data_IF_624213372173
#
_entry.id   IF_624213372173
#
_cell.length_a   1.000
_cell.length_b   1.000
_cell.length_c   1.000
_cell.angle_alpha   90.00
_cell.angle_beta   90.00
_cell.angle_gamma   90.00
#
_symmetry.space_group_name_H-M   'P 1'
#
loop_
_entity.id
_entity.type
_entity.pdbx_description
1 polymer ?
#
# COMPACT_ATOMS: atom_id res chain seq x y z
N UNK A 1 38.38 -19.64 -5.12
CA UNK A 1 38.17 -18.93 -4.01
C UNK A 1 36.81 -18.78 -4.42
N UNK A 2 35.36 -19.70 -3.87
CA UNK A 2 34.26 -19.86 -4.30
C UNK A 2 32.95 -18.34 -3.17
N UNK A 3 33.42 -17.87 -3.93
CA UNK A 3 31.77 -16.57 -3.41
C UNK A 3 30.60 -17.27 -3.22
N UNK A 4 30.29 -17.07 -1.60
CA UNK A 4 29.42 -17.69 -1.05
C UNK A 4 28.17 -16.63 -2.04
N UNK A 5 27.46 -17.59 -2.61
CA UNK A 5 26.22 -16.71 -3.47
C UNK A 5 25.35 -17.18 -2.24
N UNK A 6 24.47 -15.80 -1.08
CA UNK A 6 23.71 -16.11 -1.28
C UNK A 6 22.21 -16.26 -2.18
N UNK A 7 21.55 -17.40 -1.83
CA UNK A 7 20.11 -17.37 -2.68
C UNK A 7 19.30 -15.84 -2.45
N UNK A 8 18.97 -15.46 -3.43
CA UNK A 8 17.94 -14.02 -3.31
C UNK A 8 16.97 -14.65 -2.55
N UNK A 9 17.33 -13.83 -1.56
CA UNK A 9 15.81 -13.98 -0.19
C UNK A 9 14.76 -13.77 -0.94
N UNK A 10 13.89 -14.68 -1.08
CA UNK A 10 12.71 -15.22 -1.20
C UNK A 10 11.85 -14.30 -0.44
N UNK A 11 10.91 -13.15 -1.47
CA UNK A 11 9.88 -11.78 -1.04
C UNK A 11 9.01 -12.65 -0.03
N UNK A 12 8.32 -12.33 0.89
CA UNK A 12 7.50 -12.79 1.90
C UNK A 12 6.28 -13.02 0.70
N UNK A 13 5.80 -14.39 0.82
CA UNK A 13 4.49 -14.46 -0.20
C UNK A 13 3.41 -13.32 0.16
N UNK A 14 3.37 -12.96 0.85
CA UNK A 14 2.06 -12.16 1.20
C UNK A 14 2.65 -11.19 0.60
N UNK A 15 3.68 -10.75 0.19
CA UNK A 15 3.40 -9.69 -1.05
C UNK A 15 2.64 -9.65 -2.40
N UNK A 16 3.41 -11.05 -2.75
CA UNK A 16 2.66 -11.11 -4.17
C UNK A 16 0.82 -11.15 -3.91
N UNK A 17 0.41 -11.67 -2.98
CA UNK A 17 -0.70 -11.82 -2.50
C UNK A 17 -1.53 -10.10 -2.30
N UNK A 18 -1.08 -9.41 -1.32
CA UNK A 18 -1.17 -8.14 -1.78
C UNK A 18 -1.25 -7.45 -2.77
N UNK A 19 0.08 -7.45 -3.84
CA UNK A 19 -0.35 -6.84 -4.65
C UNK A 19 -1.26 -7.17 -5.77
N UNK A 20 -1.36 -8.76 -5.97
CA UNK A 20 -2.60 -9.09 -6.62
C UNK A 20 -4.11 -8.52 -5.99
N UNK A 21 -4.80 -8.87 -4.78
CA UNK A 21 -5.71 -7.61 -4.15
C UNK A 21 -5.67 -6.72 -5.19
N UNK A 22 -4.83 -5.62 -4.63
CA UNK A 22 -4.77 -4.54 -5.08
C UNK A 22 -4.65 -3.75 -6.38
N UNK A 23 -4.63 -4.91 -7.43
CA UNK A 23 -4.37 -4.91 -8.97
C UNK A 23 -5.65 -5.20 -9.18
N UNK A 24 -6.71 -6.24 -8.26
CA UNK A 24 -8.21 -6.91 -9.10
C UNK A 24 -9.20 -5.40 -8.32
N UNK A 25 -8.51 -5.42 -7.53
CA UNK A 25 -9.36 -3.66 -6.76
C UNK A 25 -9.00 -2.77 -7.85
N UNK A 26 -7.87 -2.16 -7.94
CA UNK A 26 -7.79 -1.21 -9.20
C UNK A 26 -8.77 -1.75 -10.49
N UNK A 27 -8.57 -2.87 -11.14
CA UNK A 27 -9.17 -2.77 -12.28
C UNK A 27 -10.63 -3.05 -12.58
N UNK A 28 -11.59 -3.44 -11.38
CA UNK A 28 -12.81 -3.21 -10.95
C UNK A 28 -13.55 -2.36 -10.46
N UNK A 29 -11.90 -1.04 -10.06
CA UNK A 29 -12.49 0.71 -10.22
C UNK A 29 -12.41 1.27 -11.35
N UNK A 30 -12.22 0.42 -12.30
CA UNK A 30 -12.33 0.97 -13.57
C UNK A 30 -11.73 2.34 -14.05
N UNK A 31 -11.08 2.87 -12.63
CA UNK A 31 -10.17 4.11 -13.14
C UNK A 31 -9.26 4.57 -13.76
N UNK A 32 -8.70 5.26 -14.69
CA UNK A 32 -7.45 5.56 -15.55
C UNK A 32 -5.96 5.46 -14.25
N UNK A 33 -5.55 4.59 -14.63
CA UNK A 33 -4.32 4.61 -13.50
C UNK A 33 -3.19 5.75 -14.24
N UNK A 34 -2.27 6.45 -13.19
CA UNK A 34 -1.03 7.62 -14.14
C UNK A 34 -0.56 6.50 -14.35
N UNK A 35 0.42 7.09 -15.53
CA UNK A 35 2.25 6.35 -16.05
C UNK A 35 2.41 6.51 -14.76
N UNK A 36 3.69 5.76 -14.72
CA UNK A 36 4.42 5.05 -13.80
C UNK A 36 5.19 6.99 -13.22
N UNK A 37 5.83 7.31 -13.80
CA UNK A 37 6.84 8.65 -13.67
C UNK A 37 5.55 9.69 -13.35
N UNK A 38 4.69 9.51 -13.74
CA UNK A 38 3.30 10.80 -13.52
C UNK A 38 2.81 10.55 -11.77
N UNK A 39 2.95 11.96 -11.55
CA UNK A 39 2.43 12.45 -9.80
C UNK A 39 0.91 12.11 -9.80
N UNK A 40 0.11 11.30 -8.74
CA UNK A 40 -0.79 11.24 -8.81
C UNK A 40 -1.64 12.19 -8.39
N UNK A 41 -2.89 12.99 -8.32
CA UNK A 41 -3.96 13.42 -7.64
C UNK A 41 -4.90 12.68 -6.77
N UNK A 42 -4.92 12.93 -5.94
CA UNK A 42 -5.63 11.94 -4.83
C UNK A 42 -6.65 12.81 -3.64
N UNK A 43 -7.65 12.06 -3.40
CA UNK A 43 -8.26 12.73 -2.50
C UNK A 43 -8.11 11.75 -0.93
N UNK A 44 -7.59 10.85 -1.01
CA UNK A 44 -7.21 10.00 0.33
C UNK A 44 -5.94 8.89 -0.40
N UNK A 45 -4.88 9.01 0.29
CA UNK A 45 -3.69 7.99 0.01
C UNK A 45 -3.30 7.60 1.30
N UNK A 46 -2.67 6.43 1.23
CA UNK A 46 -1.75 5.18 2.30
C UNK A 46 -0.70 4.96 1.98
N UNK A 47 0.48 5.12 1.82
CA UNK A 47 1.97 4.67 1.81
C UNK A 47 2.16 3.35 2.92
N UNK A 48 2.63 2.64 2.76
CA UNK A 48 2.49 0.85 3.34
C UNK A 48 4.16 0.27 3.33
N UNK A 49 5.10 0.87 4.14
CA UNK A 49 6.43 0.11 3.95
C UNK A 49 6.36 -0.65 4.59
N UNK A 50 6.80 -2.32 4.15
CA UNK A 50 6.71 -3.03 4.60
C UNK A 50 7.86 -4.06 5.18
N UNK A 51 8.13 -3.08 6.16
CA UNK A 51 10.03 -2.82 6.85
C UNK A 51 9.91 -3.35 8.00
N UNK A 52 8.82 -3.90 8.85
CA UNK A 52 8.99 -4.46 10.22
C UNK A 52 9.72 -5.96 10.11
N UNK A 53 10.11 -6.94 9.12
CA UNK A 53 10.43 -7.84 8.64
C UNK A 53 11.46 -8.51 7.31
N UNK A 54 12.02 -6.73 6.92
CA UNK A 54 12.29 -7.17 5.69
C UNK A 54 13.52 -5.93 5.16
N UNK A 55 15.20 -6.39 4.57
CA UNK A 55 15.53 -5.56 4.14
C UNK A 55 15.55 -5.25 3.33
N UNK A 56 14.79 -5.69 2.00
CA UNK A 56 14.72 -5.24 1.06
C UNK A 56 12.80 -4.66 1.04
N UNK A 57 12.06 -3.72 1.50
CA UNK A 57 10.87 -3.90 1.71
C UNK A 57 9.96 -3.59 0.72
N UNK A 58 9.21 -3.82 -0.06
CA UNK A 58 7.96 -3.31 -1.04
C UNK A 58 7.01 -1.61 0.04
N UNK A 59 7.47 -0.79 -0.75
CA UNK A 59 6.54 0.52 -0.16
C UNK A 59 5.28 0.59 -1.37
N UNK A 60 4.16 0.18 -0.86
CA UNK A 60 2.57 0.24 -1.56
C UNK A 60 2.49 1.95 -1.15
N UNK A 61 2.10 2.39 -2.00
CA UNK A 61 0.89 3.58 -2.37
C UNK A 61 -0.19 3.31 -2.71
N UNK A 62 -1.45 3.08 -1.63
CA UNK A 62 -3.08 2.98 -2.41
C UNK A 62 -3.61 4.44 -1.92
N UNK A 63 -4.18 4.58 -2.90
CA UNK A 63 -4.85 5.93 -3.31
C UNK A 63 -6.36 6.17 -3.88
N UNK A 64 -7.12 6.90 -3.31
CA UNK A 64 -8.53 7.40 -4.08
C UNK A 64 -8.25 8.66 -4.98
N UNK A 65 -8.70 8.05 -6.51
CA UNK A 65 -8.53 9.02 -7.24
C UNK A 65 -9.63 10.16 -7.20
N UNK A 66 -9.62 11.14 -8.33
CA UNK A 66 -10.59 11.99 -7.74
C UNK A 66 -12.30 11.74 -8.39
N UNK A 67 -11.89 11.03 -9.31
CA UNK A 67 -13.25 10.17 -9.88
C UNK A 67 -14.16 9.29 -8.60
N UNK A 68 -13.40 8.94 -7.73
CA UNK A 68 -13.74 8.52 -6.75
C UNK A 68 -13.23 6.68 -6.76
N UNK A 69 -12.02 6.28 -8.32
CA UNK A 69 -11.50 4.77 -7.99
C UNK A 69 -10.57 4.84 -7.14
N UNK A 70 -10.22 3.46 -7.16
CA UNK A 70 -8.94 2.91 -6.47
C UNK A 70 -7.53 2.65 -7.77
N UNK A 71 -6.77 3.27 -6.58
CA UNK A 71 -5.35 2.97 -7.61
C UNK A 71 -4.53 2.52 -6.58
N UNK A 72 -3.28 2.08 -7.37
CA UNK A 72 -2.22 1.44 -5.97
C UNK A 72 -1.18 1.69 -7.25
N UNK A 73 0.25 1.56 -6.83
CA UNK A 73 1.38 1.48 -6.94
C UNK A 73 2.62 1.24 -6.13
N UNK A 74 4.01 0.61 -6.56
CA UNK A 74 4.78 0.43 -5.85
C UNK A 74 5.95 1.77 -6.09
N UNK A 75 6.43 2.00 -4.86
CA UNK A 75 7.05 3.25 -4.97
C UNK A 75 8.42 3.51 -5.42
N UNK A 76 9.15 2.07 -4.98
CA UNK A 76 10.75 1.89 -5.17
C UNK A 76 11.27 2.86 -4.20
N UNK A 77 12.67 3.55 -4.43
CA UNK A 77 13.25 4.35 -4.17
C UNK A 77 12.57 6.25 -3.69
N UNK A 78 11.52 6.09 -4.78
CA UNK A 78 10.91 7.54 -5.33
C UNK A 78 10.51 8.46 -3.30
N UNK A 79 10.88 9.41 -3.27
CA UNK A 79 10.06 10.45 -2.79
C UNK A 79 8.23 10.04 -2.30
N UNK A 80 7.67 10.16 -1.27
CA UNK A 80 6.07 10.34 -1.34
C UNK A 80 5.61 11.41 -2.26
N UNK A 81 6.33 12.74 -1.53
CA UNK A 81 5.31 14.01 -2.50
C UNK A 81 5.78 14.15 -3.54
N UNK A 82 7.05 13.59 -4.61
CA UNK A 82 7.18 13.48 -6.18
C UNK A 82 5.91 12.67 -6.50
N UNK A 83 5.61 11.66 -5.56
CA UNK A 83 4.48 10.63 -6.56
C UNK A 83 3.17 11.12 -6.35
N UNK A 84 2.64 11.36 -5.36
CA UNK A 84 1.28 11.75 -4.74
C UNK A 84 1.24 13.56 -4.34
N UNK A 85 -0.21 13.98 -4.48
CA UNK A 85 -0.75 15.21 -4.07
C UNK A 85 -1.94 14.20 -3.70
N UNK A 86 -1.90 14.25 -2.63
CA UNK A 86 -3.40 13.64 -1.48
C UNK A 86 -3.80 14.92 -0.91
N UNK A 87 -5.31 15.04 -0.98
CA UNK A 87 -5.90 15.98 0.30
C UNK A 87 -5.69 15.50 1.68
N UNK A 88 -5.61 14.07 1.74
CA UNK A 88 -5.59 13.17 2.92
C UNK A 88 -4.55 12.10 2.51
N UNK A 89 -3.26 12.38 3.03
CA UNK A 89 -2.09 11.42 3.43
C UNK A 89 -2.09 10.69 4.72
N UNK A 90 -1.58 9.23 5.13
CA UNK A 90 -1.45 8.98 5.74
C UNK A 90 -0.18 7.43 6.12
N UNK A 91 0.44 7.35 6.76
CA UNK A 91 1.19 5.82 6.22
C UNK A 91 1.72 4.85 7.50
N UNK A 92 2.01 3.91 7.33
CA UNK A 92 2.58 3.37 8.32
C UNK A 92 3.80 2.21 8.13
N UNK A 93 4.22 1.63 8.68
CA UNK A 93 5.30 1.07 8.43
C UNK A 93 4.76 -0.79 9.20
N UNK A 94 4.20 -1.74 8.23
CA UNK A 94 3.30 -2.66 8.79
C UNK A 94 4.08 -4.07 7.99
N UNK A 95 3.79 -5.35 8.74
CA UNK A 95 4.15 -6.74 8.62
C UNK A 95 3.53 -6.75 7.18
N UNK A 96 3.90 -7.12 5.76
CA UNK A 96 3.57 -7.92 4.81
C UNK A 96 1.87 -8.46 5.37
N UNK A 97 2.50 -9.26 6.64
CA UNK A 97 0.52 -10.44 6.54
C UNK A 97 0.10 -9.47 7.02
N UNK A 98 -0.07 -8.34 7.77
CA UNK A 98 -1.29 -7.13 8.42
C UNK A 98 -1.85 -6.68 7.32
N UNK A 99 -0.56 -6.15 6.12
CA UNK A 99 -1.52 -5.23 5.17
C UNK A 99 -2.73 -6.41 4.40
N UNK A 100 -2.15 -7.67 4.84
CA UNK A 100 -2.95 -8.74 3.69
C UNK A 100 -4.62 -8.72 4.60
N UNK A 101 -4.36 -9.00 5.66
CA UNK A 101 -5.02 -8.95 6.93
C UNK A 101 -5.99 -8.23 7.05
N UNK A 102 -5.88 -6.74 6.70
CA UNK A 102 -6.60 -5.60 6.13
C UNK A 102 -7.07 -5.49 4.94
N UNK A 103 -6.41 -6.28 4.24
CA UNK A 103 -7.10 -5.88 2.65
C UNK A 103 -8.21 -7.14 2.70
N UNK A 104 -8.42 -8.09 3.43
CA UNK A 104 -8.97 -8.91 3.38
C UNK A 104 -9.94 -8.38 4.44
N UNK A 105 -10.25 -7.50 5.01
CA UNK A 105 -11.21 -7.52 5.65
C UNK A 105 -11.06 -7.76 7.05
N UNK A 106 -10.34 -8.50 7.33
CA UNK A 106 -10.01 -9.34 8.77
C UNK A 106 -9.82 -8.41 10.22
N UNK A 107 -8.34 -7.48 9.77
CA UNK A 107 -8.27 -6.65 10.78
C UNK A 107 -8.97 -4.69 10.15
N UNK A 108 -8.57 -4.23 11.37
CA UNK A 108 -9.59 -2.79 10.67
C UNK A 108 -8.57 -1.67 10.26
N UNK A 109 -7.25 -2.16 10.75
CA UNK A 109 -5.96 -1.18 10.22
C UNK A 109 -4.89 -2.68 9.78
N UNK A 110 -4.19 -1.78 8.43
CA UNK A 110 -3.32 -2.40 8.36
C UNK A 110 -1.92 -2.69 9.44
N UNK A 111 -2.15 -2.48 10.43
CA UNK A 111 -0.95 -2.71 11.84
C UNK A 111 -2.13 -3.55 12.94
N UNK A 112 -1.71 -4.28 13.56
CA UNK A 112 -2.31 -4.97 14.66
C UNK A 112 -2.63 -4.27 15.51
N UNK A 113 -3.74 -3.89 16.38
CA UNK A 113 -4.63 -3.16 16.91
C UNK A 113 -3.69 -2.37 18.41
N UNK A 114 -2.58 -2.92 18.43
CA UNK A 114 -1.83 -2.07 19.31
C UNK A 114 -0.36 -1.24 18.87
N UNK A 115 -0.37 -1.70 17.17
CA UNK A 115 0.55 -0.59 16.57
C UNK A 115 -0.06 0.81 15.93
N UNK A 116 1.10 1.45 16.00
CA UNK A 116 0.85 3.20 15.63
C UNK A 116 0.97 2.97 14.12
N UNK A 117 -0.12 3.50 13.64
CA UNK A 117 0.27 4.16 12.24
C UNK A 117 1.22 5.38 12.73
N UNK A 118 1.85 5.71 11.69
CA UNK A 118 2.55 7.45 11.65
C UNK A 118 1.94 8.57 12.13
N UNK A 119 0.63 8.67 11.79
CA UNK A 119 -0.69 9.31 11.77
C UNK A 119 -1.45 8.86 12.09
N UNK A 120 -2.26 8.46 13.40
CA UNK A 120 -3.35 8.22 13.78
C UNK A 120 -4.17 8.90 14.10
N UNK A 121 -4.13 10.16 13.77
CA UNK A 121 -5.11 11.10 13.42
C UNK A 121 -5.89 10.93 12.09
N UNK A 122 -5.15 10.25 11.11
CA UNK A 122 -5.87 10.21 10.06
C UNK A 122 -6.39 8.54 9.96
N UNK A 123 -6.59 7.83 10.42
CA UNK A 123 -7.30 6.92 10.90
C UNK A 123 -8.64 6.15 9.95
N UNK A 124 -9.20 7.75 9.10
CA UNK A 124 -9.99 8.20 8.28
C UNK A 124 -10.07 7.60 7.37
N UNK A 125 -8.71 7.91 7.45
CA UNK A 125 -7.98 7.38 5.72
C UNK A 125 -7.94 6.10 5.48
N UNK A 126 -8.01 5.61 6.12
CA UNK A 126 -7.67 4.06 6.06
C UNK A 126 -9.50 3.52 6.04
N UNK A 127 -9.82 3.89 7.15
CA UNK A 127 -11.27 3.37 6.73
C UNK A 127 -12.24 3.82 5.41
N UNK A 128 -12.33 4.75 4.84
CA UNK A 128 -12.17 5.11 3.33
C UNK A 128 -11.79 4.70 2.20
N UNK A 129 -10.63 4.42 2.16
CA UNK A 129 -9.72 2.87 1.31
C UNK A 129 -10.40 1.82 1.48
N UNK A 130 -10.52 1.15 3.03
CA UNK A 130 -10.94 -0.33 2.90
C UNK A 130 -12.55 -0.14 2.59
N UNK A 131 -12.90 0.81 2.65
CA UNK A 131 -14.65 0.68 2.26
C UNK A 131 -14.37 0.60 0.93
N UNK A 132 -14.32 1.41 0.28
CA UNK A 132 -13.66 1.21 -1.33
C UNK A 132 -12.64 -0.15 -2.18
N UNK A 133 -11.97 -0.64 -1.48
CA UNK A 133 -11.31 -1.70 -1.49
C UNK A 133 -12.44 -2.82 -1.29
N UNK A 134 -12.85 -2.89 -0.56
CA UNK A 134 -14.01 -4.13 -0.29
C UNK A 134 -15.60 -3.74 -0.74
N UNK A 135 -15.77 -3.08 -1.40
CA UNK A 135 -16.88 -2.56 -1.84
C UNK A 135 -16.93 -2.90 -3.48
N UNK A 136 -16.40 -3.76 -4.32
CA UNK A 136 -16.30 -4.59 -5.23
C UNK A 136 -17.36 -5.24 -5.70
#
# INVERSE_FOLDING_TARGET
>A
MSACQCPPLSEDPAVALVERILEEAAFRSGAEQPLPDERVTATHAIWLCACETMDDSPVWLIYVTEDGGIGWRRLGESDLSAVVDATHLTGCHPDPSGVLKWLRGEWPYPWPGRGRGDFPDHAFTCDELRRRLLRG
#
